data_IF_781783685009
#
_entry.id   IF_781783685009
#
_cell.length_a   1.000
_cell.length_b   1.000
_cell.length_c   1.000
_cell.angle_alpha   90.00
_cell.angle_beta   90.00
_cell.angle_gamma   90.00
#
_symmetry.space_group_name_H-M   'P 1'
#
loop_
_entity.id
_entity.type
_entity.pdbx_description
1 polymer ?
#
# COMPACT_ATOMS: atom_id res chain seq x y z
N UNK A 1 -0.96 -24.32 55.84
CA UNK A 1 -1.67 -24.65 56.66
C UNK A 1 -2.52 -23.81 57.47
N UNK A 2 -3.38 -22.97 56.38
CA UNK A 2 -4.42 -22.29 57.41
C UNK A 2 -5.80 -22.40 56.82
N UNK A 3 -6.51 -22.58 57.87
CA UNK A 3 -8.19 -23.09 57.79
C UNK A 3 -9.20 -21.94 57.40
N UNK A 4 -10.14 -22.17 56.88
CA UNK A 4 -11.57 -22.58 56.64
C UNK A 4 -12.32 -21.19 57.27
N UNK A 5 -13.35 -20.53 56.85
CA UNK A 5 -14.00 -20.86 56.04
C UNK A 5 -15.44 -19.88 56.44
N UNK A 6 -16.12 -19.67 55.10
CA UNK A 6 -17.52 -19.20 55.29
C UNK A 6 -17.85 -18.19 55.54
N UNK A 7 -18.78 -16.76 54.80
CA UNK A 7 -20.50 -17.49 54.77
C UNK A 7 -20.77 -16.44 53.71
N UNK A 8 -22.12 -17.05 52.96
CA UNK A 8 -23.44 -16.90 51.85
C UNK A 8 -24.05 -15.98 53.17
N UNK A 9 -24.28 -14.81 52.04
CA UNK A 9 -25.40 -14.22 52.70
C UNK A 9 -26.20 -13.63 51.54
N UNK A 10 -27.02 -14.15 51.42
CA UNK A 10 -28.61 -13.70 50.28
C UNK A 10 -29.49 -12.98 51.17
N UNK A 11 -29.68 -11.81 50.62
CA UNK A 11 -30.81 -10.57 50.88
C UNK A 11 -30.60 -10.08 50.17
N UNK A 12 -31.46 -10.12 49.16
CA UNK A 12 -33.08 -9.61 48.57
C UNK A 12 -33.70 -8.15 48.68
N UNK A 13 -34.36 -7.77 47.86
CA UNK A 13 -34.98 -6.88 47.72
C UNK A 13 -34.11 -5.68 47.13
N UNK A 14 -34.67 -5.12 45.80
CA UNK A 14 -36.46 -4.39 45.85
C UNK A 14 -35.67 -3.91 44.21
N UNK A 15 -36.89 -4.22 43.47
CA UNK A 15 -37.43 -3.52 42.25
C UNK A 15 -37.42 -1.87 42.48
N UNK A 16 -37.01 -1.17 41.64
CA UNK A 16 -37.37 0.43 41.09
C UNK A 16 -36.91 0.73 39.73
N UNK A 17 -38.08 0.63 39.07
CA UNK A 17 -38.53 0.77 37.97
C UNK A 17 -38.22 2.47 37.27
N UNK A 18 -36.76 3.12 37.43
CA UNK A 18 -36.31 4.37 36.81
C UNK A 18 -36.36 4.27 35.45
N UNK A 19 -37.37 4.15 34.46
CA UNK A 19 -37.43 4.75 33.59
C UNK A 19 -37.19 6.12 33.08
N UNK A 20 -35.23 6.52 33.15
CA UNK A 20 -35.10 7.53 32.22
C UNK A 20 -35.13 7.49 31.01
N UNK A 21 -35.69 8.16 30.32
CA UNK A 21 -36.33 7.84 29.22
C UNK A 21 -35.11 9.00 28.52
N UNK A 22 -33.80 9.08 28.79
CA UNK A 22 -32.70 9.23 27.82
C UNK A 22 -33.00 9.61 26.41
N UNK A 23 -34.00 11.17 25.86
CA UNK A 23 -33.82 10.87 24.30
C UNK A 23 -32.35 11.31 23.98
N UNK A 24 -31.43 10.34 24.08
CA UNK A 24 -30.48 11.18 23.38
C UNK A 24 -30.62 10.98 21.91
N UNK A 25 -30.32 12.31 21.36
CA UNK A 25 -29.81 12.79 20.30
C UNK A 25 -29.22 11.58 19.97
N UNK A 26 -29.73 10.80 19.01
CA UNK A 26 -29.18 9.76 17.77
C UNK A 26 -28.55 10.42 16.92
N UNK A 27 -27.72 11.35 17.13
CA UNK A 27 -26.50 12.19 16.27
C UNK A 27 -26.49 10.33 15.64
N UNK A 28 -26.96 10.07 14.42
CA UNK A 28 -26.07 9.20 13.78
C UNK A 28 -24.95 10.07 13.01
N UNK A 29 -23.90 9.54 13.88
CA UNK A 29 -22.60 9.36 13.48
C UNK A 29 -22.68 8.68 12.06
N UNK A 30 -22.34 9.95 10.65
CA UNK A 30 -22.42 9.43 9.47
C UNK A 30 -21.20 8.34 9.26
N UNK A 31 -21.66 7.15 8.55
CA UNK A 31 -20.36 6.05 8.62
C UNK A 31 -19.58 6.86 8.32
N UNK A 32 -18.29 6.84 9.40
CA UNK A 32 -16.95 7.48 9.19
C UNK A 32 -16.37 6.79 7.87
N UNK A 33 -16.48 7.37 6.93
CA UNK A 33 -15.88 6.56 6.03
C UNK A 33 -14.79 4.96 6.32
N UNK A 34 -15.41 4.08 5.93
CA UNK A 34 -14.68 2.82 5.83
C UNK A 34 -14.02 2.81 4.65
N UNK A 35 -12.59 3.88 5.06
CA UNK A 35 -12.05 3.92 3.94
C UNK A 35 -11.13 3.00 3.45
N UNK A 36 -11.78 2.37 2.29
CA UNK A 36 -11.33 1.03 0.90
C UNK A 36 -10.02 1.28 1.37
N UNK A 37 -9.34 0.16 2.20
CA UNK A 37 -7.80 0.09 2.52
C UNK A 37 -7.19 -0.09 0.77
N UNK A 38 -6.88 0.89 0.16
CA UNK A 38 -5.67 0.61 -1.27
C UNK A 38 -5.68 -0.64 -1.32
N UNK A 39 -6.00 -1.79 -2.11
CA UNK A 39 -5.95 -2.84 -2.19
C UNK A 39 -4.67 -2.85 -3.69
N UNK A 40 -3.78 -3.54 -2.96
CA UNK A 40 -2.93 -4.09 -4.21
C UNK A 40 -3.50 -4.40 -5.46
N UNK A 41 -3.68 -4.31 -6.90
CA UNK A 41 -4.32 -3.96 -8.44
C UNK A 41 -3.85 -5.33 -9.11
N UNK A 42 -4.60 -6.71 -8.99
CA UNK A 42 -4.51 -7.80 -9.20
C UNK A 42 -4.05 -7.61 -11.20
N UNK A 43 -3.08 -7.92 -11.80
CA UNK A 43 -2.99 -8.20 -13.41
C UNK A 43 -2.75 -9.18 -13.60
N UNK A 44 -3.39 -9.63 -14.63
CA UNK A 44 -3.78 -11.43 -14.94
C UNK A 44 -2.73 -12.12 -15.36
N UNK A 45 -1.80 -11.30 -16.28
CA UNK A 45 -0.01 -12.22 -16.03
C UNK A 45 0.24 -10.67 -16.69
N UNK A 46 1.90 -10.43 -15.66
CA UNK A 46 2.76 -10.12 -16.55
C UNK A 46 4.01 -10.47 -17.21
N UNK A 47 3.83 -10.59 -18.30
CA UNK A 47 4.86 -11.20 -19.52
C UNK A 47 5.72 -10.54 -19.45
N UNK A 48 5.63 -8.58 -19.66
CA UNK A 48 6.04 -7.61 -20.43
C UNK A 48 5.58 -6.58 -19.50
N UNK A 49 7.07 -5.54 -18.71
CA UNK A 49 6.15 -4.08 -18.80
C UNK A 49 5.30 -3.70 -19.66
N UNK A 50 4.06 -2.68 -19.34
CA UNK A 50 3.41 -2.08 -20.08
C UNK A 50 4.25 -1.29 -21.23
N UNK A 51 3.48 -1.08 -22.68
CA UNK A 51 4.17 -0.02 -23.53
C UNK A 51 3.55 1.18 -23.19
N UNK A 52 2.67 1.51 -22.39
CA UNK A 52 2.37 3.01 -21.96
C UNK A 52 1.85 2.83 -20.57
N UNK A 53 2.35 4.28 -19.81
CA UNK A 53 2.12 4.27 -18.35
C UNK A 53 0.84 4.78 -18.37
N UNK A 54 -0.01 5.18 -19.40
CA UNK A 54 -1.37 4.71 -19.24
C UNK A 54 -2.08 3.29 -19.14
N UNK A 55 -1.10 2.46 -19.28
CA UNK A 55 -1.76 1.09 -19.12
C UNK A 55 -1.50 0.32 -17.89
N UNK A 56 -0.38 1.06 -16.76
CA UNK A 56 -0.75 0.83 -15.66
C UNK A 56 -1.26 0.84 -15.14
N UNK A 57 -2.60 0.05 -14.26
CA UNK A 57 -3.41 0.54 -13.45
C UNK A 57 -2.89 1.23 -12.15
N UNK A 58 -3.48 2.30 -11.99
CA UNK A 58 -3.43 3.33 -11.00
C UNK A 58 -4.55 2.60 -9.88
N UNK A 59 -3.82 2.78 -9.19
CA UNK A 59 -4.43 3.17 -7.86
C UNK A 59 -5.17 4.28 -7.79
N UNK A 60 -6.69 4.03 -7.82
CA UNK A 60 -7.37 5.36 -8.08
C UNK A 60 -7.11 6.03 -6.95
N UNK A 61 -6.29 7.35 -7.07
CA UNK A 61 -5.93 7.82 -5.92
C UNK A 61 -4.93 8.90 -5.32
N UNK A 62 -5.32 10.19 -6.52
CA UNK A 62 -5.04 11.49 -6.45
C UNK A 62 -5.65 12.29 -5.29
N UNK A 63 -6.38 11.60 -4.81
CA UNK A 63 -7.39 12.54 -3.29
C UNK A 63 -7.64 11.53 -2.75
N UNK A 64 -7.04 10.85 -0.95
CA UNK A 64 -8.11 10.17 -0.16
C UNK A 64 -7.02 9.06 0.35
N UNK A 65 -6.34 9.73 1.68
CA UNK A 65 -5.88 9.86 3.38
C UNK A 65 -5.70 8.07 3.02
N UNK A 66 -4.55 8.08 3.52
CA UNK A 66 -3.76 6.53 4.23
C UNK A 66 -4.42 5.20 4.45
N UNK A 67 -3.80 4.44 2.85
CA UNK A 67 -3.58 2.93 3.40
C UNK A 67 -2.17 2.21 2.73
N UNK A 68 -1.52 2.05 3.61
CA UNK A 68 -0.41 0.57 3.28
C UNK A 68 -1.18 -0.24 2.09
N UNK A 69 -0.96 -0.39 0.78
CA UNK A 69 -1.33 -1.14 -0.42
C UNK A 69 -1.49 -2.91 0.50
N UNK A 70 -2.36 -3.14 0.96
CA UNK A 70 -2.22 -4.44 1.65
C UNK A 70 -2.13 -5.45 0.27
N UNK A 71 -1.21 -6.48 0.65
CA UNK A 71 -0.94 -7.97 -0.83
C UNK A 71 -2.01 -8.72 -0.51
N UNK A 72 -2.69 -9.62 -1.38
CA UNK A 72 -3.73 -10.25 -0.63
C UNK A 72 -3.17 -11.13 0.34
N UNK A 73 -3.92 -11.72 1.38
CA UNK A 73 -3.50 -12.21 2.03
C UNK A 73 -2.50 -14.00 2.09
N UNK A 74 -2.70 -13.96 0.94
CA UNK A 74 -1.97 -15.63 0.50
C UNK A 74 -1.16 -15.43 -1.04
N UNK A 75 -0.85 -13.78 -1.04
CA UNK A 75 0.21 -13.59 -1.81
C UNK A 75 1.54 -13.80 -1.25
N UNK A 76 2.34 -14.89 -1.72
CA UNK A 76 3.79 -14.76 -1.58
C UNK A 76 4.66 -14.21 -2.82
N UNK A 77 5.42 -13.10 -2.61
CA UNK A 77 6.09 -12.64 -4.06
C UNK A 77 7.74 -13.57 -4.27
N UNK A 78 7.69 -13.69 -5.02
CA UNK A 78 8.89 -14.89 -5.32
C UNK A 78 9.82 -13.97 -6.22
N UNK A 79 9.24 -12.61 -6.94
CA UNK A 79 10.15 -11.72 -7.98
C UNK A 79 9.56 -10.79 -8.24
N UNK A 80 10.23 -9.54 -8.13
CA UNK A 80 9.84 -8.41 -8.80
C UNK A 80 10.24 -7.86 -9.90
N UNK A 81 9.67 -7.14 -10.44
CA UNK A 81 9.34 -6.77 -11.93
C UNK A 81 9.58 -5.31 -11.59
N UNK A 82 10.64 -3.97 -12.69
CA UNK A 82 10.89 -2.61 -12.56
C UNK A 82 10.59 -2.44 -13.79
N UNK A 83 9.63 -1.96 -13.36
CA UNK A 83 9.77 -1.12 -15.50
C UNK A 83 9.73 0.48 -15.14
N UNK A 84 10.50 0.51 -15.91
CA UNK A 84 11.04 2.07 -16.58
C UNK A 84 11.18 2.85 -17.55
N UNK A 85 10.22 3.94 -18.04
CA UNK A 85 10.90 4.78 -19.32
C UNK A 85 11.73 5.42 -19.36
N UNK A 86 12.37 5.19 -20.13
CA UNK A 86 13.97 6.08 -20.19
C UNK A 86 13.98 6.65 -20.95
N UNK A 87 14.46 8.05 -21.28
CA UNK A 87 14.98 8.75 -22.25
C UNK A 87 16.31 8.41 -22.89
N UNK A 88 15.92 7.84 -24.44
CA UNK A 88 17.49 7.21 -24.74
C UNK A 88 18.06 8.35 -25.24
N UNK A 89 17.19 9.26 -26.41
CA UNK A 89 17.15 10.88 -26.61
C UNK A 89 16.21 11.60 -26.42
N UNK A 90 16.73 12.42 -26.71
CA UNK A 90 15.36 14.04 -26.84
C UNK A 90 14.05 13.49 -27.27
N UNK A 91 14.07 12.42 -28.22
CA UNK A 91 13.06 12.30 -29.00
C UNK A 91 12.40 10.42 -29.22
N UNK A 92 12.89 9.63 -28.22
CA UNK A 92 12.91 8.40 -28.24
C UNK A 92 13.05 7.92 -27.02
N UNK A 93 11.66 7.34 -26.40
CA UNK A 93 11.67 6.65 -25.15
C UNK A 93 11.82 5.11 -25.04
N UNK A 94 12.79 4.37 -24.42
CA UNK A 94 12.83 2.88 -24.19
C UNK A 94 12.17 2.39 -22.87
N UNK A 95 11.91 1.38 -22.74
CA UNK A 95 11.09 0.61 -21.70
C UNK A 95 12.16 -0.05 -21.72
N UNK A 96 13.12 -0.03 -20.32
CA UNK A 96 13.73 -0.89 -19.44
C UNK A 96 12.86 -1.44 -18.44
N UNK A 97 13.15 -3.61 -18.47
CA UNK A 97 12.27 -3.99 -17.67
C UNK A 97 13.51 -4.39 -16.59
N UNK A 98 13.68 -4.49 -15.27
CA UNK A 98 14.45 -4.88 -14.55
C UNK A 98 14.16 -6.18 -13.77
N UNK A 99 14.35 -7.62 -13.35
CA UNK A 99 13.89 -8.54 -12.60
C UNK A 99 14.85 -8.93 -11.90
N UNK A 100 14.71 -9.38 -10.66
CA UNK A 100 15.03 -10.36 -9.72
C UNK A 100 14.24 -11.39 -9.09
N UNK A 101 14.52 -12.33 -8.76
CA UNK A 101 14.19 -13.51 -7.85
C UNK A 101 14.53 -13.40 -6.21
N UNK A 102 15.03 -11.91 -5.98
CA UNK A 102 15.46 -11.89 -4.49
C UNK A 102 14.53 -11.00 -4.19
N UNK A 103 13.00 -11.56 -3.52
CA UNK A 103 12.50 -10.35 -2.64
C UNK A 103 13.04 -10.72 -1.10
N UNK A 104 13.08 -9.54 -0.75
CA UNK A 104 13.84 -9.47 1.06
C UNK A 104 12.69 -8.93 1.49
N UNK A 105 12.91 -9.71 2.57
CA UNK A 105 12.08 -9.69 3.93
C UNK A 105 12.26 -7.68 4.50
N UNK A 106 12.98 -6.90 4.40
CA UNK A 106 12.77 -5.72 4.42
C UNK A 106 12.23 -5.01 3.31
N UNK A 107 12.20 -5.34 2.25
CA UNK A 107 11.75 -4.81 0.84
C UNK A 107 10.06 -5.22 1.53
N UNK A 108 9.05 -5.96 1.84
CA UNK A 108 8.01 -6.09 2.12
C UNK A 108 7.90 -5.88 3.29
N UNK A 109 8.46 -5.32 4.07
CA UNK A 109 8.23 -4.61 5.53
C UNK A 109 7.82 -2.96 5.16
N UNK A 110 8.65 -2.59 4.25
CA UNK A 110 8.85 -1.37 3.62
C UNK A 110 7.57 -1.54 3.10
N UNK A 111 6.39 -2.07 2.06
CA UNK A 111 5.60 -1.91 1.28
C UNK A 111 4.41 -1.36 2.42
N UNK A 112 4.59 -1.95 3.79
CA UNK A 112 3.56 -2.22 4.91
C UNK A 112 3.61 -0.56 5.83
N UNK A 113 4.58 0.09 5.66
CA UNK A 113 4.70 1.46 5.96
C UNK A 113 3.24 2.18 5.60
N UNK A 114 3.33 3.04 6.52
CA UNK A 114 1.68 4.25 6.15
C UNK A 114 2.34 5.23 5.39
N UNK A 115 1.53 5.78 4.57
CA UNK A 115 2.04 7.39 4.00
C UNK A 115 2.50 8.34 4.88
N UNK A 116 3.41 8.73 5.05
CA UNK A 116 3.55 9.98 5.75
C UNK A 116 2.34 11.28 5.27
N UNK A 117 1.76 11.76 5.85
CA UNK A 117 0.93 13.34 5.74
C UNK A 117 1.69 14.44 6.32
N UNK A 118 1.30 15.14 5.35
CA UNK A 118 2.15 16.35 6.00
C UNK A 118 1.32 16.86 7.40
N UNK A 119 1.83 17.56 8.17
CA UNK A 119 1.39 18.27 9.19
C UNK A 119 0.26 19.38 8.56
N UNK A 120 -0.86 19.63 8.89
CA UNK A 120 -1.94 21.11 8.26
C UNK A 120 -0.74 22.06 8.44
N UNK A 121 0.05 22.14 10.00
CA UNK A 121 0.67 23.52 9.98
C UNK A 121 2.07 23.40 9.54
N UNK A 122 2.36 22.47 8.74
CA UNK A 122 3.59 22.86 7.68
C UNK A 122 3.20 23.45 6.28
N UNK A 123 3.52 24.34 6.11
CA UNK A 123 4.04 24.61 4.59
C UNK A 123 4.56 23.90 3.87
N UNK A 124 5.05 22.70 3.74
CA UNK A 124 5.73 21.66 3.14
C UNK A 124 5.68 22.15 1.29
N UNK A 125 7.14 23.44 1.71
CA UNK A 125 7.01 23.44 -0.17
C UNK A 125 7.95 22.11 -0.77
N UNK A 126 7.24 21.22 -1.48
CA UNK A 126 7.61 20.60 -2.43
C UNK A 126 8.57 20.65 -3.38
N UNK A 127 9.88 20.38 -3.28
CA UNK A 127 10.57 20.45 -4.47
C UNK A 127 9.92 20.13 -5.91
N UNK A 128 10.59 20.66 -7.13
CA UNK A 128 9.91 20.26 -8.14
C UNK A 128 10.90 18.93 -8.01
N UNK A 129 10.96 17.80 -7.94
CA UNK A 129 11.42 16.64 -7.49
C UNK A 129 11.06 15.74 -8.96
N UNK A 130 11.86 15.48 -10.43
CA UNK A 130 11.18 14.73 -11.38
C UNK A 130 11.59 13.29 -10.63
N UNK A 131 10.46 12.72 -9.85
CA UNK A 131 9.90 11.42 -9.09
C UNK A 131 9.91 10.63 -10.49
N UNK A 132 11.07 9.79 -10.80
CA UNK A 132 10.78 8.59 -11.94
C UNK A 132 10.11 7.80 -11.83
N UNK A 133 8.52 7.77 -11.63
CA UNK A 133 7.87 6.64 -11.61
C UNK A 133 8.30 5.18 -11.78
N UNK A 134 8.73 5.04 -11.42
CA UNK A 134 8.88 3.25 -11.74
C UNK A 134 8.02 2.37 -11.01
N UNK A 135 7.47 1.92 -12.00
CA UNK A 135 6.10 0.84 -12.00
C UNK A 135 6.67 -0.51 -11.76
N UNK A 136 6.34 -0.84 -10.06
CA UNK A 136 6.93 -1.99 -9.62
C UNK A 136 5.68 -3.26 -10.00
N UNK A 137 6.07 -4.66 -9.90
CA UNK A 137 5.30 -5.78 -9.97
C UNK A 137 6.07 -6.46 -9.26
N UNK A 138 5.18 -7.39 -8.45
CA UNK A 138 5.18 -8.67 -7.53
C UNK A 138 4.61 -9.55 -8.34
N UNK A 139 5.33 -10.56 -8.75
CA UNK A 139 4.62 -12.11 -8.83
C UNK A 139 4.88 -12.98 -7.96
N UNK A 140 4.11 -13.76 -7.80
CA UNK A 140 4.08 -15.18 -7.17
C UNK A 140 4.34 -16.64 -7.79
N UNK A 141 4.78 -17.46 -6.65
CA UNK A 141 4.95 -18.92 -7.47
C UNK A 141 4.47 -19.09 -8.51
N UNK A 142 3.12 -18.82 -8.45
CA UNK A 142 1.56 -19.55 -9.39
C UNK A 142 1.79 -18.52 -10.34
N UNK A 143 2.70 -17.45 -10.37
CA UNK A 143 2.59 -16.78 -11.60
C UNK A 143 1.94 -15.03 -11.75
N UNK A 144 1.24 -14.91 -10.71
CA UNK A 144 -0.07 -14.08 -10.10
C UNK A 144 0.99 -12.83 -10.17
N UNK A 145 0.42 -11.36 -10.87
CA UNK A 145 0.71 -10.28 -10.78
C UNK A 145 -0.02 -9.59 -9.88
N UNK A 146 0.72 -8.90 -9.23
CA UNK A 146 0.31 -7.48 -8.54
C UNK A 146 0.97 -6.38 -8.53
N UNK A 147 0.49 -4.97 -8.56
CA UNK A 147 1.18 -3.46 -8.27
C UNK A 147 0.64 -3.18 -6.85
N UNK A 148 2.20 -3.34 -6.13
CA UNK A 148 1.83 -2.77 -4.73
C UNK A 148 1.54 -1.39 -4.26
N UNK A 149 0.83 -0.95 -3.29
CA UNK A 149 1.08 0.44 -3.36
C UNK A 149 1.98 0.44 -2.64
N UNK A 150 2.91 1.79 -2.74
CA UNK A 150 4.23 2.25 -2.69
C UNK A 150 4.23 3.62 -1.64
N UNK A 151 4.05 2.99 0.02
CA UNK A 151 3.78 4.17 0.69
C UNK A 151 4.64 5.70 0.47
N UNK A 152 3.91 6.71 0.53
CA UNK A 152 4.16 8.09 0.17
C UNK A 152 4.76 8.66 0.98
N UNK A 153 5.08 10.07 1.02
CA UNK A 153 5.46 11.34 1.24
C UNK A 153 4.40 12.02 1.10
N UNK A 154 4.75 13.20 2.00
CA UNK A 154 3.79 14.08 2.04
C UNK A 154 3.23 15.05 0.37
N UNK A 155 4.30 14.47 -0.05
CA UNK A 155 4.42 15.71 -1.48
C UNK A 155 4.18 14.52 -2.62
N UNK A 156 3.36 13.05 -2.23
CA UNK A 156 3.12 12.07 -3.40
C UNK A 156 4.24 11.08 -3.36
N UNK A 157 6.46 11.62 -3.66
CA UNK A 157 7.24 11.20 -3.89
C UNK A 157 7.43 9.57 -2.43
N UNK A 158 7.29 8.12 -3.12
CA UNK A 158 7.54 7.36 -2.55
C UNK A 158 8.28 7.51 -1.34
N UNK A 159 8.23 6.91 -0.52
CA UNK A 159 8.96 6.93 1.17
C UNK A 159 10.37 6.53 0.76
N UNK A 160 11.59 7.33 1.72
CA UNK A 160 13.26 6.80 0.93
C UNK A 160 13.33 5.44 1.79
N UNK A 161 12.77 5.02 2.41
CA UNK A 161 12.19 3.36 2.69
C UNK A 161 12.26 2.96 1.71
N UNK A 162 11.55 2.72 1.20
CA UNK A 162 11.14 2.04 -0.20
C UNK A 162 11.79 2.19 -1.19
N UNK A 163 12.68 3.48 -1.44
CA UNK A 163 13.79 3.86 -2.21
C UNK A 163 15.12 2.92 -2.13
N UNK A 164 15.32 2.98 -1.03
CA UNK A 164 16.09 2.34 -0.69
C UNK A 164 16.18 0.91 -0.67
N UNK A 165 15.01 0.25 -0.39
CA UNK A 165 14.52 -1.20 -0.34
C UNK A 165 14.37 -1.48 -2.18
N UNK A 166 13.87 -0.76 -2.52
CA UNK A 166 14.11 -1.70 -3.89
C UNK A 166 15.37 -1.33 -4.61
N UNK A 167 16.51 -0.07 -3.89
CA UNK A 167 17.92 -0.06 -4.40
C UNK A 167 18.52 -1.42 -4.09
N UNK A 168 18.22 -2.02 -3.07
CA UNK A 168 18.92 -3.09 -2.56
C UNK A 168 18.78 -4.51 -2.49
N UNK A 169 17.54 -4.59 -3.85
CA UNK A 169 16.76 -5.69 -4.34
C UNK A 169 17.85 -6.50 -4.95
N UNK A 170 18.92 -5.84 -6.11
CA UNK A 170 19.72 -5.95 -6.85
C UNK A 170 18.70 -6.35 -8.43
N UNK A 171 18.11 -5.80 -8.83
CA UNK A 171 17.27 -5.87 -9.85
C UNK A 171 18.59 -5.65 -11.06
N UNK A 172 18.35 -6.62 -11.90
CA UNK A 172 18.97 -6.48 -13.26
C UNK A 172 17.99 -6.47 -14.25
N UNK A 173 18.62 -5.63 -15.40
CA UNK A 173 18.25 -5.37 -16.86
C UNK A 173 18.20 -6.51 -17.30
N UNK A 174 16.47 -6.74 -17.54
CA UNK A 174 16.35 -7.90 -18.30
C UNK A 174 15.81 -8.00 -19.65
N UNK A 175 15.11 -6.64 -20.22
CA UNK A 175 15.20 -6.07 -21.52
C UNK A 175 15.00 -4.72 -21.72
N UNK A 176 15.36 -4.14 -22.55
CA UNK A 176 15.13 -2.94 -23.20
C UNK A 176 14.47 -3.28 -24.75
N UNK A 177 12.94 -2.10 -24.80
CA UNK A 177 13.07 -2.44 -26.01
C UNK A 177 11.95 -0.96 -26.27
N UNK A 178 11.28 -0.69 -27.46
CA UNK A 178 11.30 0.87 -27.53
C UNK A 178 9.56 0.89 -27.38
N UNK A 179 9.05 2.08 -27.23
CA UNK A 179 7.67 2.34 -27.34
C UNK A 179 6.70 1.95 -28.07
N UNK A 180 7.52 1.83 -28.92
CA UNK A 180 6.50 2.21 -30.47
C UNK A 180 6.70 -0.11 -30.71
N UNK A 181 7.44 -0.28 -30.50
CA UNK A 181 7.68 -1.78 -31.10
C UNK A 181 6.49 -2.85 -30.53
N UNK A 182 5.98 -3.71 -31.63
CA UNK A 182 5.07 -4.18 -30.50
C UNK A 182 5.90 -5.33 -29.66
N UNK A 183 5.37 -6.13 -28.72
CA UNK A 183 5.02 -6.68 -28.07
C UNK A 183 4.97 -8.18 -27.57
#
# INVERSE_FOLDING_TARGET
MLKTRVASAALGLAVLCATATLAGCGARVPDALEGTRPTAVAVASLDHCPSRPSEVPRSDGFGGLVGSGVLPADFRPVRVVRCRWVSDTATRVVIEEDRTSSVTPAFLASLELPDQVANPDSHAACAAVATSLSYLVLVDAEGRAVVPHLPEEPCGAPRAEIERAVHDLGLTLARTYRFDDPV
#
